data_IF_462876855433
#
_entry.id   IF_462876855433
#
_cell.length_a   1.000
_cell.length_b   1.000
_cell.length_c   1.000
_cell.angle_alpha   90.00
_cell.angle_beta   90.00
_cell.angle_gamma   90.00
#
_symmetry.space_group_name_H-M   'P 1'
#
loop_
_entity.id
_entity.type
_entity.pdbx_description
1 polymer ?
#
# COMPACT_ATOMS: atom_id res chain seq x y z
N UNK A 1 15.53 -38.36 2.21
CA UNK A 1 15.94 -37.24 1.12
C UNK A 1 14.65 -37.59 0.59
N UNK A 2 13.42 -36.24 0.45
CA UNK A 2 12.30 -35.71 0.14
C UNK A 2 12.39 -34.82 -1.50
N UNK A 3 12.31 -35.46 -2.39
CA UNK A 3 12.68 -35.02 -4.15
C UNK A 3 11.32 -33.49 -3.60
N UNK A 4 11.78 -32.79 -4.25
CA UNK A 4 11.48 -31.52 -4.22
C UNK A 4 10.19 -31.84 -5.68
N UNK A 5 9.02 -32.00 -4.58
CA UNK A 5 7.52 -32.25 -5.62
C UNK A 5 7.52 -30.59 -6.49
N UNK A 6 7.34 -31.39 -7.87
CA UNK A 6 7.66 -30.16 -9.06
C UNK A 6 6.07 -29.39 -8.96
N UNK A 7 6.75 -28.23 -7.69
CA UNK A 7 5.21 -27.48 -8.06
C UNK A 7 4.64 -27.45 -9.50
N UNK A 8 3.32 -27.51 -9.59
CA UNK A 8 1.89 -26.76 -10.51
C UNK A 8 2.50 -25.31 -10.42
N UNK A 9 2.37 -25.29 -11.71
CA UNK A 9 2.55 -24.36 -12.46
C UNK A 9 1.58 -22.90 -11.60
N UNK A 10 0.34 -22.84 -11.90
CA UNK A 10 -0.92 -22.34 -10.40
C UNK A 10 0.11 -22.07 -9.37
N UNK A 11 0.76 -23.01 -8.90
CA UNK A 11 1.50 -22.85 -7.09
C UNK A 11 2.53 -22.10 -7.42
N UNK A 12 3.38 -22.33 -8.14
CA UNK A 12 4.14 -20.80 -8.69
C UNK A 12 4.27 -19.51 -8.91
N UNK A 13 2.79 -19.39 -9.64
CA UNK A 13 1.94 -18.26 -9.92
C UNK A 13 1.76 -17.75 -8.16
N UNK A 14 1.40 -18.64 -7.78
CA UNK A 14 0.51 -17.76 -6.48
C UNK A 14 1.55 -17.50 -5.32
N UNK A 15 2.58 -18.19 -5.56
CA UNK A 15 4.35 -17.83 -4.67
C UNK A 15 4.73 -16.39 -5.23
N UNK A 16 4.72 -16.04 -6.45
CA UNK A 16 4.89 -15.08 -6.98
C UNK A 16 4.08 -13.34 -6.97
N UNK A 17 3.10 -14.00 -6.59
CA UNK A 17 1.69 -12.63 -6.16
C UNK A 17 1.83 -12.54 -4.83
N UNK A 18 2.05 -13.00 -4.00
CA UNK A 18 2.12 -13.12 -2.63
C UNK A 18 2.23 -11.28 -2.12
N UNK A 19 3.88 -10.73 -2.50
CA UNK A 19 4.47 -9.41 -2.42
C UNK A 19 3.28 -8.33 -3.26
N UNK A 20 3.10 -8.63 -4.24
CA UNK A 20 2.06 -7.64 -4.86
C UNK A 20 0.60 -7.58 -4.33
N UNK A 21 0.53 -8.53 -4.19
CA UNK A 21 -0.99 -8.32 -3.66
C UNK A 21 -0.45 -7.91 -2.02
N UNK A 22 -0.20 -8.16 -1.36
CA UNK A 22 0.04 -7.61 0.04
C UNK A 22 0.63 -6.05 0.09
N UNK A 23 0.87 -5.57 -1.51
CA UNK A 23 1.35 -3.98 -1.58
C UNK A 23 -0.19 -3.16 -1.93
N UNK A 24 -0.62 -4.45 -2.87
CA UNK A 24 -2.33 -3.66 -3.05
C UNK A 24 -2.98 -3.69 -2.14
N UNK A 25 -3.10 -5.14 -1.37
CA UNK A 25 -4.20 -5.03 0.24
C UNK A 25 -3.79 -4.02 0.92
N UNK A 26 -2.62 -3.28 1.32
CA UNK A 26 -2.22 -2.35 1.93
C UNK A 26 -2.37 -1.10 1.66
N UNK A 27 -2.98 -0.99 0.28
CA UNK A 27 -3.15 0.32 -0.23
C UNK A 27 -4.40 0.85 -0.62
N UNK A 28 -5.11 -0.30 -0.24
CA UNK A 28 -6.87 -0.26 -0.50
C UNK A 28 -6.94 -0.29 1.35
N UNK A 29 -6.57 0.88 2.14
CA UNK A 29 -6.79 1.08 3.27
C UNK A 29 -8.24 1.82 3.39
N UNK A 30 -8.51 1.32 5.07
CA UNK A 30 -9.94 1.83 5.31
C UNK A 30 -10.16 3.36 5.35
N UNK A 31 -9.04 4.25 5.69
CA UNK A 31 -8.98 6.05 5.55
C UNK A 31 -8.39 6.11 4.10
N UNK A 32 -8.17 5.43 3.04
CA UNK A 32 -8.31 5.71 1.82
C UNK A 32 -9.67 5.26 0.70
N UNK A 33 -10.43 4.28 1.45
CA UNK A 33 -11.79 4.20 0.67
C UNK A 33 -12.85 5.30 1.71
N UNK A 34 -12.66 5.42 2.80
CA UNK A 34 -13.01 6.77 3.52
C UNK A 34 -12.80 8.07 2.39
N UNK A 35 -12.09 8.28 2.17
CA UNK A 35 -11.19 9.49 1.33
C UNK A 35 -12.31 9.54 0.29
N UNK A 36 -12.42 8.53 -0.73
CA UNK A 36 -13.15 8.16 -1.94
C UNK A 36 -14.35 8.27 -2.03
N UNK A 37 -15.31 7.90 -1.08
CA UNK A 37 -15.98 7.78 -0.57
C UNK A 37 -16.72 8.94 -0.34
N UNK A 38 -16.36 10.11 0.76
CA UNK A 38 -16.74 11.31 1.03
C UNK A 38 -16.13 12.40 -0.48
N UNK A 39 -15.41 11.92 -1.08
CA UNK A 39 -15.12 13.05 -2.24
C UNK A 39 -16.08 12.24 -3.32
N UNK A 40 -16.40 11.19 -3.33
CA UNK A 40 -17.54 10.80 -4.54
C UNK A 40 -18.84 11.40 -3.97
N UNK A 41 -19.45 11.41 -2.80
CA UNK A 41 -20.19 12.09 -1.71
C UNK A 41 -20.75 13.52 -2.31
N UNK A 42 -19.82 14.30 -2.52
CA UNK A 42 -19.63 15.46 -2.69
C UNK A 42 -19.22 16.14 -4.26
N UNK A 43 -18.74 15.18 -4.98
CA UNK A 43 -18.50 15.71 -6.38
C UNK A 43 -19.37 14.70 -7.39
N UNK A 44 -19.65 13.45 -6.80
CA UNK A 44 -20.31 12.89 -7.63
C UNK A 44 -18.72 12.66 -8.62
N UNK A 45 -19.24 11.77 -9.75
CA UNK A 45 -18.25 11.39 -10.85
C UNK A 45 -17.41 12.27 -11.72
N UNK A 46 -17.59 13.11 -11.15
CA UNK A 46 -16.64 14.64 -11.64
C UNK A 46 -14.86 14.61 -10.80
N UNK A 47 -14.05 13.42 -10.07
CA UNK A 47 -13.52 13.25 -9.92
C UNK A 47 -13.12 12.01 -10.49
N UNK A 48 -13.77 11.06 -11.44
CA UNK A 48 -13.41 9.45 -11.47
C UNK A 48 -12.52 9.50 -12.92
N UNK A 49 -12.33 10.67 -13.41
CA UNK A 49 -11.40 10.34 -14.70
C UNK A 49 -10.02 10.69 -13.96
N UNK A 50 -9.54 11.31 -12.93
CA UNK A 50 -8.56 11.20 -11.94
C UNK A 50 -7.98 9.70 -11.96
N UNK A 51 -8.80 8.75 -12.10
CA UNK A 51 -8.46 7.10 -11.90
C UNK A 51 -7.40 6.76 -13.27
N UNK A 52 -8.13 7.27 -14.28
CA UNK A 52 -7.38 6.98 -15.87
C UNK A 52 -5.82 7.60 -15.47
N UNK A 53 -5.60 8.85 -14.78
CA UNK A 53 -4.43 9.34 -14.46
C UNK A 53 -2.69 8.57 -13.57
N UNK A 54 -3.98 8.16 -12.73
CA UNK A 54 -3.47 7.87 -11.25
C UNK A 54 -3.27 6.36 -11.41
N UNK A 55 -4.05 5.52 -12.06
CA UNK A 55 -3.65 4.38 -11.89
C UNK A 55 -2.31 3.93 -12.70
N UNK A 56 -2.08 4.36 -14.18
CA UNK A 56 -0.81 3.64 -14.95
C UNK A 56 0.32 4.27 -13.78
N UNK A 57 0.41 5.55 -13.33
CA UNK A 57 1.33 5.86 -12.39
C UNK A 57 1.55 5.09 -10.93
N UNK A 58 0.43 4.56 -10.43
CA UNK A 58 1.17 4.28 -9.46
C UNK A 58 1.24 2.36 -9.74
N UNK A 59 1.03 1.74 -11.01
CA UNK A 59 1.60 0.77 -11.50
C UNK A 59 3.24 1.18 -11.93
N UNK A 60 3.39 2.21 -12.46
CA UNK A 60 4.85 2.46 -12.59
C UNK A 60 5.85 2.43 -11.26
N UNK A 61 5.26 3.41 -10.46
CA UNK A 61 5.62 3.72 -8.78
C UNK A 61 5.81 1.83 -8.00
N UNK A 62 5.12 1.05 -8.28
CA UNK A 62 4.89 -0.25 -7.56
C UNK A 62 6.03 -1.04 -8.61
N UNK A 63 5.96 -0.95 -9.99
CA UNK A 63 7.06 -1.74 -10.68
C UNK A 63 8.61 -1.23 -10.14
N UNK A 64 8.89 0.16 -10.05
CA UNK A 64 9.88 0.20 -10.02
C UNK A 64 10.74 0.06 -8.12
N UNK A 65 9.73 -0.36 -7.23
CA UNK A 65 9.75 -0.21 -6.29
C UNK A 65 9.67 -2.11 -5.84
N UNK A 66 9.30 -2.57 -6.62
CA UNK A 66 9.18 -3.87 -7.04
C UNK A 66 10.98 -4.40 -7.61
N UNK A 67 11.14 -3.73 -8.47
CA UNK A 67 12.43 -4.16 -9.16
C UNK A 67 13.68 -4.19 -8.52
N UNK A 68 13.51 -2.42 -7.63
CA UNK A 68 14.63 -2.07 -6.62
C UNK A 68 14.71 -3.49 -5.67
N UNK A 69 13.27 -3.50 -4.88
CA UNK A 69 13.55 -5.01 -3.79
C UNK A 69 14.13 -6.18 -4.36
N UNK A 70 13.74 -6.64 -5.33
CA UNK A 70 14.47 -7.51 -6.01
C UNK A 70 15.71 -7.86 -6.46
N UNK A 71 16.59 -6.35 -7.02
CA UNK A 71 17.23 -6.76 -7.19
C UNK A 71 18.71 -6.41 -6.49
N UNK A 72 17.94 -5.52 -5.08
CA UNK A 72 18.95 -5.20 -3.64
C UNK A 72 18.74 -6.18 -3.04
N UNK A 73 17.85 -7.00 -2.90
CA UNK A 73 17.36 -7.87 -1.90
C UNK A 73 17.39 -7.00 -0.72
N UNK A 74 16.76 -5.69 -0.54
CA UNK A 74 16.44 -4.88 0.53
C UNK A 74 15.59 -4.26 0.55
N UNK A 75 14.77 -3.44 1.78
CA UNK A 75 14.15 -2.45 1.67
C UNK A 75 14.42 -0.95 0.92
N UNK A 76 13.60 -0.50 0.71
CA UNK A 76 14.18 1.05 0.00
C UNK A 76 14.88 1.82 0.88
N UNK A 77 14.24 2.10 2.28
CA UNK A 77 15.21 2.74 3.53
C UNK A 77 16.69 2.37 3.71
N UNK A 78 16.88 0.71 3.49
CA UNK A 78 18.55 0.20 2.99
C UNK A 78 18.86 0.73 1.95
N UNK A 79 18.18 0.57 0.98
CA UNK A 79 18.61 1.25 0.25
C UNK A 79 19.33 2.81 -0.76
N UNK A 80 18.14 3.22 0.14
CA UNK A 80 18.97 4.62 0.49
C UNK A 80 19.99 4.86 1.53
N UNK A 81 19.76 4.14 2.47
CA UNK A 81 21.27 4.55 3.30
C UNK A 81 22.05 4.26 2.59
N UNK A 82 22.37 3.30 1.41
CA UNK A 82 23.83 2.86 0.72
C UNK A 82 23.78 3.48 -0.40
N UNK A 83 23.19 4.18 -0.84
CA UNK A 83 23.03 5.27 -2.13
C UNK A 83 22.94 6.78 -2.05
N UNK A 84 22.65 7.23 -0.56
CA UNK A 84 22.09 8.52 -0.33
C UNK A 84 22.91 9.33 1.07
N UNK A 85 23.28 10.31 1.11
CA UNK A 85 24.06 10.63 2.23
C UNK A 85 22.86 10.88 3.48
N UNK A 86 23.00 10.65 4.49
CA UNK A 86 22.56 11.28 6.02
C UNK A 86 21.19 11.90 5.71
N UNK A 87 21.72 13.29 5.37
CA UNK A 87 20.30 14.26 5.20
C UNK A 87 19.21 13.75 4.73
N UNK A 88 19.65 13.28 3.41
CA UNK A 88 18.22 12.31 2.67
C UNK A 88 17.92 11.28 2.97
N UNK A 89 18.26 10.47 3.73
CA UNK A 89 18.13 9.40 4.79
C UNK A 89 17.04 9.65 5.98
N UNK A 90 17.50 10.65 6.49
CA UNK A 90 16.70 11.17 7.94
C UNK A 90 15.34 11.87 7.26
N UNK A 91 15.43 12.94 7.02
CA UNK A 91 13.87 13.28 6.41
C UNK A 91 12.84 11.66 5.92
N UNK A 92 13.45 11.27 4.81
CA UNK A 92 12.60 10.32 4.06
C UNK A 92 12.12 9.12 5.56
N UNK A 93 12.97 8.77 6.08
CA UNK A 93 11.89 7.30 7.06
C UNK A 93 11.56 8.43 8.34
N UNK A 94 11.53 9.74 8.68
CA UNK A 94 11.22 10.17 9.69
C UNK A 94 9.72 10.58 8.84
N UNK A 95 9.49 10.83 8.01
CA UNK A 95 8.54 11.35 7.21
C UNK A 95 7.38 10.11 6.85
N UNK A 96 8.48 9.19 6.66
CA UNK A 96 7.47 7.73 6.54
C UNK A 96 6.65 7.06 7.31
N UNK A 97 7.29 7.56 9.19
CA UNK A 97 7.29 6.90 10.19
C UNK A 97 6.00 7.94 10.36
N UNK A 98 5.81 9.33 10.15
CA UNK A 98 4.72 10.36 10.73
C UNK A 98 3.56 10.08 9.40
N UNK A 99 3.89 9.72 8.49
CA UNK A 99 2.42 9.51 7.14
C UNK A 99 2.19 8.12 7.66
N UNK A 100 3.00 7.10 8.00
CA UNK A 100 1.96 5.89 8.91
C UNK A 100 1.11 5.98 10.02
N UNK A 101 2.04 6.88 10.58
CA UNK A 101 0.96 7.05 12.40
C UNK A 101 0.38 7.54 12.25
N UNK A 102 0.21 8.50 10.99
CA UNK A 102 -1.06 9.54 10.85
C UNK A 102 -2.43 8.86 10.10
N UNK A 103 -1.91 7.79 9.32
CA UNK A 103 -2.64 6.26 8.45
C UNK A 103 -3.52 5.76 9.21
N UNK A 104 -2.67 4.65 10.29
CA UNK A 104 -3.28 4.53 11.22
C UNK A 104 -4.51 4.52 11.84
N UNK A 105 -4.14 6.06 12.30
CA UNK A 105 -5.07 6.90 13.14
C UNK A 105 -6.38 7.17 12.52
N UNK A 106 -6.21 7.37 11.39
CA UNK A 106 -7.07 7.63 10.11
C UNK A 106 -8.12 5.61 9.91
N UNK A 107 -7.48 5.07 10.11
CA UNK A 107 -7.93 3.45 9.29
C UNK A 107 -8.19 2.84 11.22
N UNK A 108 -8.39 3.82 12.49
CA UNK A 108 -9.05 3.52 13.12
C UNK A 108 -10.16 3.92 13.44
N UNK A 109 -10.44 4.91 13.06
CA UNK A 109 -11.50 6.27 12.62
C UNK A 109 -12.45 5.63 11.84
N UNK A 110 -12.07 5.30 10.37
CA UNK A 110 -12.68 5.29 9.49
C UNK A 110 -13.46 3.56 10.09
N UNK A 111 -12.60 2.35 10.74
CA UNK A 111 -13.02 1.55 11.00
C UNK A 111 -14.10 1.59 12.03
N UNK A 112 -13.84 1.88 13.15
CA UNK A 112 -14.76 2.76 13.90
C UNK A 112 -16.34 3.14 13.51
N UNK A 113 -16.53 4.27 12.70
CA UNK A 113 -17.45 4.57 11.60
C UNK A 113 -18.62 3.77 11.13
N UNK A 114 -17.52 2.98 10.37
CA UNK A 114 -17.99 1.62 9.76
C UNK A 114 -18.65 0.46 10.88
N UNK A 115 -18.09 0.07 12.01
CA UNK A 115 -18.47 -0.64 13.10
C UNK A 115 -20.09 0.41 13.54
N UNK A 116 -20.15 1.27 13.76
CA UNK A 116 -21.10 2.30 14.29
C UNK A 116 -22.43 2.01 13.04
N UNK A 117 -21.92 1.63 11.78
CA UNK A 117 -23.43 1.62 10.94
C UNK A 117 -23.96 0.27 10.95
N UNK A 118 -23.30 -0.88 11.67
CA UNK A 118 -23.65 -2.15 11.88
C UNK A 118 -24.23 -2.52 13.48
N UNK A 119 -23.56 -2.23 14.17
CA UNK A 119 -23.74 -1.79 15.67
C UNK A 119 -23.42 -1.08 16.29
N UNK A 120 -25.04 -0.24 16.43
CA UNK A 120 -24.86 0.86 17.26
C UNK A 120 -24.59 0.59 18.51
N UNK A 121 -22.95 0.93 18.77
CA UNK A 121 -22.23 1.04 19.76
C UNK A 121 -22.09 2.82 20.10
N UNK A 122 -22.67 2.95 21.34
CA UNK A 122 -22.62 4.38 21.67
C UNK A 122 -21.15 4.48 22.05
N UNK A 123 -20.45 4.60 21.41
CA UNK A 123 -18.80 4.97 21.99
C UNK A 123 -18.71 6.48 21.94
#
# INVERSE_FOLDING_TARGET
MSEPREKNVITRFLDKLGPGLITGASDDDPSGIGTYTQAGAVFGYATLWTALVTLPLMIVVQHVCAKIGMLSGRGLASVIKIYYPKWILFPAVIGLLIANTINIGADIEAVAAAINMFVPVSI
#
